data_IF_970184912897
#
_entry.id   IF_970184912897
#
_cell.length_a   1.000
_cell.length_b   1.000
_cell.length_c   1.000
_cell.angle_alpha   90.00
_cell.angle_beta   90.00
_cell.angle_gamma   90.00
#
_symmetry.space_group_name_H-M   'P 1'
#
loop_
_entity.id
_entity.type
_entity.pdbx_description
1 polymer ?
#
# COMPACT_ATOMS: atom_id res chain seq x y z
N UNK A 1 0.96 18.08 -18.38
CA UNK A 1 0.57 17.94 -17.32
C UNK A 1 -0.92 18.78 -16.84
N UNK A 2 -2.06 17.85 -16.29
CA UNK A 2 -3.47 18.28 -15.82
C UNK A 2 -4.52 17.12 -15.85
N UNK A 3 -4.02 16.71 -14.74
CA UNK A 3 -4.69 15.52 -13.98
C UNK A 3 -5.51 15.86 -12.82
N UNK A 4 -6.53 16.64 -13.69
CA UNK A 4 -7.63 17.29 -12.35
C UNK A 4 -8.54 16.45 -11.94
N UNK A 5 -8.68 16.09 -10.97
CA UNK A 5 -9.44 15.08 -10.35
C UNK A 5 -10.65 15.02 -10.53
N UNK A 6 -11.67 14.20 -11.17
CA UNK A 6 -12.83 14.11 -12.08
C UNK A 6 -13.91 14.77 -10.67
N UNK A 7 -14.66 16.04 -11.44
CA UNK A 7 -15.36 16.76 -9.98
C UNK A 7 -17.04 16.45 -9.87
N UNK A 8 -17.13 16.45 -8.52
CA UNK A 8 -18.65 16.14 -8.23
C UNK A 8 -19.91 17.23 -8.73
N UNK A 9 -20.75 16.97 -8.70
CA UNK A 9 -22.50 17.88 -8.80
C UNK A 9 -21.94 19.51 -8.13
N UNK A 10 -21.32 19.35 -7.68
CA UNK A 10 -21.28 20.85 -6.93
C UNK A 10 -19.51 21.21 -7.41
N UNK A 11 -18.97 20.73 -8.62
CA UNK A 11 -17.66 21.66 -8.59
C UNK A 11 -16.75 21.28 -7.78
N UNK A 12 -16.83 19.97 -6.85
CA UNK A 12 -15.33 19.54 -5.91
C UNK A 12 -14.81 18.56 -6.53
N UNK A 13 -13.33 18.74 -6.26
CA UNK A 13 -12.66 17.46 -6.67
C UNK A 13 -13.18 16.65 -6.27
N UNK A 14 -13.73 15.03 -6.79
CA UNK A 14 -13.69 13.96 -5.93
C UNK A 14 -12.56 13.55 -5.25
N UNK A 15 -12.43 13.18 -4.49
CA UNK A 15 -11.58 12.62 -3.77
C UNK A 15 -11.10 11.14 -4.20
N UNK A 16 -10.46 10.76 -4.93
CA UNK A 16 -10.27 9.07 -5.57
C UNK A 16 -9.63 8.47 -5.10
N UNK A 17 -9.90 8.24 -3.44
CA UNK A 17 -9.46 6.95 -2.80
C UNK A 17 -9.80 5.74 -3.20
N UNK A 18 -9.70 5.30 -4.80
CA UNK A 18 -10.23 3.87 -4.89
C UNK A 18 -9.82 2.94 -3.67
N UNK A 19 -11.14 2.68 -3.27
CA UNK A 19 -11.09 1.74 -1.86
C UNK A 19 -11.31 -0.09 -2.77
N UNK A 20 -10.09 -0.01 -2.70
CA UNK A 20 -9.94 -1.32 -3.89
C UNK A 20 -10.85 -2.87 -2.97
N UNK A 21 -10.81 -4.10 -3.15
CA UNK A 21 -10.69 -5.15 -2.11
C UNK A 21 -9.61 -5.36 -1.16
N UNK A 22 -10.10 -5.56 0.17
CA UNK A 22 -9.05 -6.16 1.22
C UNK A 22 -8.68 -7.50 1.31
N UNK A 23 -7.91 -7.90 0.69
CA UNK A 23 -7.12 -9.35 1.30
C UNK A 23 -6.43 -9.26 2.39
N UNK A 24 -6.06 -10.26 2.77
CA UNK A 24 -5.19 -10.82 3.95
C UNK A 24 -4.08 -11.40 3.20
N UNK A 25 -2.98 -10.89 3.24
CA UNK A 25 -1.88 -11.58 2.95
C UNK A 25 -0.70 -11.71 3.73
N UNK A 26 -0.45 -13.43 4.22
CA UNK A 26 0.64 -13.83 4.79
C UNK A 26 1.84 -13.90 4.48
N UNK A 27 3.22 -13.60 4.56
CA UNK A 27 4.18 -13.93 4.04
C UNK A 27 4.66 -13.78 2.60
N UNK A 28 3.86 -12.45 1.82
CA UNK A 28 4.12 -12.05 0.71
C UNK A 28 4.54 -11.47 0.36
N UNK A 29 4.64 -11.26 -1.27
CA UNK A 29 4.77 -9.98 -1.53
C UNK A 29 4.12 -9.39 -2.44
N UNK A 30 3.82 -7.89 -2.42
CA UNK A 30 2.43 -7.14 -3.55
C UNK A 30 3.82 -6.73 -4.82
N UNK A 31 3.34 -7.47 -5.98
CA UNK A 31 4.15 -7.05 -7.06
C UNK A 31 4.29 -5.68 -7.34
N UNK A 32 5.80 -4.95 -7.65
CA UNK A 32 5.66 -3.64 -8.84
C UNK A 32 4.63 -3.39 -9.26
N UNK A 33 4.24 -2.24 -9.71
CA UNK A 33 3.27 -1.78 -10.76
C UNK A 33 3.22 -0.24 -10.80
N UNK A 34 2.13 0.18 -11.50
CA UNK A 34 1.90 1.71 -11.88
C UNK A 34 2.28 2.25 -10.11
N UNK A 35 2.58 3.57 -9.79
CA UNK A 35 2.84 4.13 -8.82
C UNK A 35 0.89 4.13 -8.14
N UNK A 36 1.13 4.08 -6.86
CA UNK A 36 -0.38 3.80 -6.09
C UNK A 36 -0.12 3.76 -4.75
N UNK A 37 -1.19 4.12 -4.00
CA UNK A 37 -1.31 4.04 -2.57
C UNK A 37 -1.71 3.03 -1.87
N UNK A 38 -1.16 2.28 -1.47
CA UNK A 38 -1.93 1.00 -0.79
C UNK A 38 -1.56 1.47 1.29
N UNK A 39 -3.26 0.42 1.66
CA UNK A 39 -3.21 0.95 3.07
C UNK A 39 -3.12 -0.75 4.14
N UNK A 40 -2.31 -0.41 4.81
CA UNK A 40 -2.19 -2.15 5.40
C UNK A 40 -2.60 -1.69 7.02
N UNK A 41 -3.01 -2.69 7.40
CA UNK A 41 -3.21 -3.01 8.37
C UNK A 41 -3.05 -4.10 9.11
N UNK A 42 -2.35 -4.14 10.25
CA UNK A 42 -1.04 -5.59 10.94
C UNK A 42 -2.00 -6.29 11.41
N UNK A 43 -2.71 -7.74 11.21
CA UNK A 43 -3.26 -8.30 11.89
C UNK A 43 -1.96 -8.91 13.04
N UNK A 44 -1.19 -9.25 12.59
CA UNK A 44 -0.12 -9.77 13.38
C UNK A 44 1.33 -8.71 13.06
N UNK A 45 2.08 -9.03 14.07
CA UNK A 45 2.85 -8.05 14.25
C UNK A 45 3.92 -8.41 12.96
N UNK A 46 3.80 -7.52 11.98
CA UNK A 46 4.37 -7.00 10.54
C UNK A 46 6.17 -6.31 10.60
N UNK A 47 6.80 -7.00 9.60
CA UNK A 47 7.96 -6.61 9.00
C UNK A 47 8.13 -6.24 7.23
N UNK A 48 8.21 -4.85 7.23
CA UNK A 48 7.37 -4.29 5.50
C UNK A 48 8.94 -4.16 5.05
N UNK A 49 8.96 -4.49 3.74
CA UNK A 49 10.25 -4.20 2.75
C UNK A 49 9.72 -3.67 1.48
N UNK A 50 9.90 -1.89 1.64
CA UNK A 50 10.04 -2.10 -0.14
C UNK A 50 11.04 -1.55 -0.72
N UNK A 51 11.56 -2.09 -1.94
CA UNK A 51 12.77 -2.59 -2.89
C UNK A 51 12.22 -2.46 -4.37
N UNK A 52 13.40 -2.09 -5.05
CA UNK A 52 13.60 -2.54 -6.29
C UNK A 52 14.81 -3.40 -6.47
N UNK A 53 14.59 -4.64 -6.93
CA UNK A 53 15.56 -5.69 -7.15
C UNK A 53 16.13 -6.29 -6.04
N UNK A 54 16.72 -5.77 -5.09
CA UNK A 54 16.94 -6.87 -4.09
C UNK A 54 16.50 -5.57 -2.68
N UNK A 55 16.10 -7.14 -2.08
CA UNK A 55 15.47 -6.58 -0.87
C UNK A 55 16.53 -6.40 0.45
N UNK A 56 16.65 -5.27 0.56
CA UNK A 56 17.59 -4.10 1.49
C UNK A 56 17.68 -3.84 2.92
N UNK A 57 18.12 -3.61 3.93
CA UNK A 57 18.21 -3.48 5.35
C UNK A 57 16.47 -4.44 6.19
N UNK A 58 16.82 -3.45 7.24
CA UNK A 58 15.63 -4.14 8.34
C UNK A 58 14.56 -4.29 8.27
N UNK A 59 13.80 -3.55 7.20
CA UNK A 59 12.45 -3.31 7.34
C UNK A 59 11.67 -2.43 8.04
N UNK A 60 10.59 -2.06 8.09
CA UNK A 60 9.59 -1.50 8.55
C UNK A 60 8.87 -2.48 9.54
N UNK A 61 9.14 -1.63 11.04
CA UNK A 61 7.38 -2.98 12.09
C UNK A 61 7.06 -2.42 12.07
N UNK A 62 5.24 -2.99 11.58
CA UNK A 62 4.04 -2.33 11.85
C UNK A 62 3.64 -3.17 13.04
N UNK A 63 3.74 -2.94 14.16
CA UNK A 63 2.94 -3.57 15.03
C UNK A 63 1.31 -4.05 15.00
N UNK A 64 1.16 -4.95 15.20
CA UNK A 64 -0.16 -5.64 15.09
C UNK A 64 -1.46 -5.08 15.76
N UNK A 65 -2.62 -4.77 15.16
CA UNK A 65 -3.48 -3.55 15.26
C UNK A 65 -3.51 -2.23 14.61
N UNK A 66 -1.65 -1.74 14.39
CA UNK A 66 -1.74 -0.48 13.39
C UNK A 66 -1.96 -0.67 12.18
N UNK A 67 -2.30 0.29 11.54
CA UNK A 67 -2.56 0.48 10.08
C UNK A 67 -1.45 1.90 9.61
N UNK A 68 -0.85 1.52 8.55
CA UNK A 68 -0.54 2.57 7.80
C UNK A 68 -0.74 2.89 6.53
N UNK A 69 -0.29 3.79 5.96
CA UNK A 69 -0.54 4.26 4.39
C UNK A 69 1.11 4.24 3.61
N UNK A 70 1.17 3.31 2.31
CA UNK A 70 2.46 3.03 2.18
C UNK A 70 2.42 4.06 0.82
N UNK A 71 2.91 4.74 -0.25
CA UNK A 71 3.01 4.74 -1.36
C UNK A 71 4.37 3.91 -2.15
N UNK A 72 3.60 3.13 -2.79
CA UNK A 72 4.32 2.58 -3.85
C UNK A 72 4.88 3.10 -4.88
N UNK A 73 6.27 2.94 -5.39
CA UNK A 73 6.72 4.66 -6.14
C UNK A 73 6.76 2.80 -7.51
N UNK A 74 6.46 3.00 -8.84
CA UNK A 74 6.66 2.56 -10.03
C UNK A 74 7.89 1.71 -10.11
N UNK A 75 8.01 0.41 -10.54
CA UNK A 75 9.03 -0.59 -10.49
C UNK A 75 9.29 -1.08 -9.33
N UNK A 76 8.61 -0.33 -7.84
CA UNK A 76 9.11 -0.89 -6.61
C UNK A 76 8.29 -2.25 -5.75
N UNK A 77 8.50 -3.11 -5.08
CA UNK A 77 7.80 -4.30 -4.79
C UNK A 77 7.42 -3.95 -3.28
N UNK A 78 6.30 -4.17 -2.45
CA UNK A 78 6.41 -4.46 -0.93
C UNK A 78 6.26 -5.96 -0.43
N UNK A 79 7.40 -6.53 0.58
CA UNK A 79 7.41 -7.57 0.81
C UNK A 79 7.08 -7.32 2.01
N UNK A 80 5.96 -8.51 3.00
CA UNK A 80 5.13 -8.29 4.18
C UNK A 80 5.81 -9.40 4.17
N UNK A 81 6.34 -9.63 5.79
CA UNK A 81 6.30 -10.65 6.66
C UNK A 81 5.25 -10.60 8.01
N UNK A 82 4.42 -12.34 8.39
CA UNK A 82 3.66 -11.50 8.84
C UNK A 82 2.01 -11.83 8.29
N UNK A 83 1.20 -11.19 8.85
CA UNK A 83 -0.46 -11.19 8.47
C UNK A 83 -0.46 -9.75 8.72
N UNK A 84 -0.85 -9.41 7.16
CA UNK A 84 -1.43 -7.87 7.51
C UNK A 84 -2.73 -8.21 6.40
N UNK A 85 -3.82 -7.25 6.58
CA UNK A 85 -4.85 -6.74 5.98
C UNK A 85 -4.66 -5.24 4.74
N UNK A 86 -4.47 -5.82 3.23
CA UNK A 86 -3.76 -4.97 2.25
C UNK A 86 -5.02 -4.55 1.60
N UNK A 87 -5.06 -2.91 1.28
CA UNK A 87 -6.22 -2.42 0.43
C UNK A 87 -5.14 -1.20 -0.68
N UNK A 88 -5.43 -1.63 -1.92
CA UNK A 88 -5.01 -1.19 -3.12
C UNK A 88 -6.27 -0.43 -3.84
#
# INVERSE_FOLDING_TARGET
MNNIMPLDKNLNPVPVLPIGTAQDITDGTLPSGASRIIRITAVTDCRLWQYRGDKTGSGVLLPSGQTEYFSVYEGYSIEISGTANVME
#
